data_IF_903712086366
#
_entry.id   IF_903712086366
#
_cell.length_a   1.000
_cell.length_b   1.000
_cell.length_c   1.000
_cell.angle_alpha   90.00
_cell.angle_beta   90.00
_cell.angle_gamma   90.00
#
_symmetry.space_group_name_H-M   'P 1'
#
loop_
_entity.id
_entity.type
_entity.pdbx_description
1 polymer ?
#
# COMPACT_ATOMS: atom_id res chain seq x y z
N UNK A 1 -7.86 9.16 -14.03
CA UNK A 1 -8.27 7.93 -13.81
C UNK A 1 -7.97 6.81 -14.30
N UNK A 2 -7.15 6.16 -13.53
CA UNK A 2 -5.71 5.39 -14.62
C UNK A 2 -6.51 3.68 -14.27
N UNK A 3 -5.91 2.52 -15.27
CA UNK A 3 -6.19 1.63 -15.33
C UNK A 3 -5.92 0.77 -13.98
N UNK A 4 -5.49 1.06 -13.14
CA UNK A 4 -4.80 1.04 -12.00
C UNK A 4 -5.91 1.10 -10.73
N UNK A 5 -7.09 1.94 -11.10
CA UNK A 5 -8.01 2.36 -9.79
C UNK A 5 -9.26 0.82 -10.26
N UNK A 6 -8.88 0.08 -11.06
CA UNK A 6 -10.34 -0.51 -10.67
C UNK A 6 -9.79 -2.48 -10.74
N UNK A 7 -8.11 -2.42 -10.44
CA UNK A 7 -7.79 -3.30 -10.75
C UNK A 7 -7.87 -4.20 -9.27
N UNK A 8 -8.30 -3.62 -8.30
CA UNK A 8 -8.04 -4.20 -6.92
C UNK A 8 -9.78 -4.26 -6.45
N UNK A 9 -10.28 -3.61 -7.04
CA UNK A 9 -11.77 -3.45 -7.05
C UNK A 9 -12.51 -5.04 -8.12
N UNK A 10 -11.41 -4.95 -9.48
CA UNK A 10 -11.57 -6.29 -10.08
C UNK A 10 -11.77 -7.62 -9.03
N UNK A 11 -10.41 -7.34 -8.68
CA UNK A 11 -9.88 -9.04 -8.03
C UNK A 11 -10.91 -9.32 -6.76
N UNK A 12 -11.29 -7.88 -5.72
CA UNK A 12 -12.03 -8.14 -4.86
C UNK A 12 -13.17 -8.37 -4.93
N UNK A 13 -14.31 -8.06 -6.13
CA UNK A 13 -15.50 -8.70 -6.72
C UNK A 13 -15.25 -10.17 -7.39
N UNK A 14 -14.32 -10.29 -7.90
CA UNK A 14 -14.04 -11.84 -8.18
C UNK A 14 -14.06 -12.81 -7.16
N UNK A 15 -13.22 -12.08 -6.15
CA UNK A 15 -13.32 -13.06 -4.81
C UNK A 15 -14.54 -12.88 -4.58
N UNK A 16 -15.14 -12.28 -4.55
CA UNK A 16 -16.74 -12.34 -4.00
C UNK A 16 -17.28 -13.03 -4.46
N UNK A 17 -17.40 -13.04 -6.07
CA UNK A 17 -17.92 -13.85 -6.87
C UNK A 17 -17.62 -15.45 -6.36
N UNK A 18 -16.41 -15.76 -6.40
CA UNK A 18 -16.25 -17.30 -6.07
C UNK A 18 -16.26 -17.48 -4.89
N UNK A 19 -16.55 -17.00 -3.48
CA UNK A 19 -17.14 -17.09 -2.40
C UNK A 19 -18.63 -17.26 -2.82
N UNK A 20 -19.49 -17.16 -3.51
CA UNK A 20 -20.90 -16.62 -3.98
C UNK A 20 -21.46 -17.91 -4.77
N UNK A 21 -19.87 -17.90 -5.87
CA UNK A 21 -19.91 -19.93 -6.37
C UNK A 21 -20.17 -20.91 -5.27
N UNK A 22 -18.83 -20.98 -4.49
CA UNK A 22 -18.49 -21.57 -3.16
C UNK A 22 -19.54 -22.31 -2.59
N UNK A 23 -20.54 -21.17 -2.50
CA UNK A 23 -21.98 -21.37 -1.41
C UNK A 23 -22.84 -22.17 -2.73
N UNK A 24 -23.00 -22.27 -3.84
CA UNK A 24 -23.75 -22.77 -4.61
C UNK A 24 -23.29 -24.15 -5.08
N UNK A 25 -22.10 -24.49 -5.01
CA UNK A 25 -21.16 -25.97 -4.99
C UNK A 25 -21.32 -26.50 -3.77
N UNK A 26 -21.33 -26.23 -2.71
CA UNK A 26 -21.53 -26.72 -1.35
C UNK A 26 -23.25 -27.42 -1.48
N UNK A 27 -24.02 -26.21 -1.74
CA UNK A 27 -25.28 -26.63 -1.67
C UNK A 27 -25.73 -27.73 -2.31
N UNK A 28 -24.64 -27.70 -3.91
CA UNK A 28 -25.52 -28.74 -4.96
C UNK A 28 -24.26 -30.20 -4.61
N UNK A 29 -23.19 -29.99 -3.71
CA UNK A 29 -22.48 -31.20 -3.05
C UNK A 29 -23.34 -32.13 -2.11
N UNK A 30 -24.11 -31.24 -1.20
CA UNK A 30 -25.36 -31.46 -0.74
C UNK A 30 -26.41 -32.29 -0.80
N UNK A 31 -26.91 -32.31 -2.48
CA UNK A 31 -27.48 -33.13 -2.80
C UNK A 31 -27.42 -34.22 -3.22
N UNK A 32 -25.75 -34.64 -3.54
CA UNK A 32 -24.97 -35.59 -3.82
C UNK A 32 -24.61 -36.60 -2.88
N UNK A 33 -24.25 -36.48 -1.49
CA UNK A 33 -23.84 -36.87 -0.47
C UNK A 33 -25.23 -37.91 0.06
N UNK A 34 -24.56 -39.33 0.23
CA UNK A 34 -25.73 -40.02 0.61
C UNK A 34 -25.80 -40.01 1.94
N UNK A 35 -26.93 -40.67 2.15
CA UNK A 35 -27.91 -40.10 3.93
C UNK A 35 -26.47 -40.57 5.13
N UNK A 36 -25.67 -41.83 5.02
CA UNK A 36 -24.72 -42.12 5.99
C UNK A 36 -23.81 -41.38 6.27
N UNK A 37 -23.34 -39.90 5.09
CA UNK A 37 -22.54 -39.33 5.55
C UNK A 37 -23.23 -37.67 6.54
N UNK A 38 -24.51 -37.96 6.42
CA UNK A 38 -25.44 -36.50 7.13
C UNK A 38 -25.54 -37.25 8.54
N UNK A 39 -25.16 -38.02 9.19
CA UNK A 39 -25.21 -37.73 10.85
C UNK A 39 -24.79 -36.88 11.38
N UNK A 40 -25.82 -36.68 12.95
CA UNK A 40 -25.73 -35.29 13.36
C UNK A 40 -24.58 -35.47 14.37
N UNK A 41 -23.90 -36.37 14.33
CA UNK A 41 -22.65 -36.30 15.04
C UNK A 41 -21.48 -35.80 13.85
N UNK A 42 -21.25 -36.11 13.24
CA UNK A 42 -20.40 -35.75 12.09
C UNK A 42 -20.79 -34.31 11.34
N UNK A 43 -21.71 -34.03 11.65
CA UNK A 43 -22.03 -32.40 11.30
C UNK A 43 -21.57 -31.72 12.59
N UNK A 44 -22.11 -32.00 13.66
CA UNK A 44 -21.06 -31.59 14.75
C UNK A 44 -19.91 -31.56 15.32
N UNK A 45 -19.17 -32.45 14.59
CA UNK A 45 -17.74 -32.63 14.60
C UNK A 45 -17.45 -31.45 13.29
N UNK A 46 -17.79 -31.50 12.59
CA UNK A 46 -17.55 -30.51 11.29
C UNK A 46 -17.56 -28.98 11.62
N UNK A 47 -18.44 -28.73 12.47
CA UNK A 47 -19.00 -27.63 12.94
C UNK A 47 -18.29 -26.95 13.75
N UNK A 48 -18.27 -27.96 14.51
CA UNK A 48 -16.69 -27.67 15.80
C UNK A 48 -15.18 -27.15 15.17
N UNK A 49 -14.86 -27.82 13.89
CA UNK A 49 -13.86 -27.58 13.76
C UNK A 49 -13.92 -26.25 13.02
N UNK A 50 -14.79 -26.38 12.05
CA UNK A 50 -15.32 -25.16 11.39
C UNK A 50 -15.37 -23.86 12.01
N UNK A 51 -15.96 -23.90 13.36
CA UNK A 51 -16.12 -23.03 14.37
C UNK A 51 -14.35 -22.02 14.46
N UNK A 52 -13.66 -23.19 14.57
CA UNK A 52 -12.20 -22.63 15.09
C UNK A 52 -11.57 -22.42 13.95
N UNK A 53 -12.01 -22.74 12.85
CA UNK A 53 -11.53 -22.15 11.58
C UNK A 53 -11.92 -20.55 11.47
N UNK A 54 -13.37 -20.30 11.70
CA UNK A 54 -13.88 -18.95 11.53
C UNK A 54 -13.13 -18.34 12.06
N UNK A 55 -12.69 -18.73 13.67
CA UNK A 55 -12.28 -17.74 14.50
C UNK A 55 -10.72 -17.12 14.35
N UNK A 56 -9.96 -18.48 13.82
CA UNK A 56 -8.70 -18.37 13.49
C UNK A 56 -8.63 -17.11 12.10
N UNK A 57 -9.41 -17.82 11.38
CA UNK A 57 -9.41 -17.03 9.83
C UNK A 57 -9.88 -15.29 10.15
N UNK A 58 -10.78 -14.78 10.95
CA UNK A 58 -11.30 -13.96 11.50
C UNK A 58 -10.02 -12.81 12.58
N UNK A 59 -9.17 -13.72 12.99
CA UNK A 59 -8.16 -12.93 13.72
C UNK A 59 -6.91 -12.73 12.58
N UNK A 60 -6.57 -13.78 11.65
CA UNK A 60 -5.71 -13.47 10.29
C UNK A 60 -5.80 -12.70 9.92
N UNK A 61 -7.39 -11.95 9.26
CA UNK A 61 -8.09 -11.19 8.55
C UNK A 61 -7.76 -9.95 9.24
N UNK A 62 -7.93 -9.56 10.37
CA UNK A 62 -8.38 -8.20 11.49
C UNK A 62 -6.44 -8.04 11.55
N UNK A 63 -5.65 -8.91 11.65
CA UNK A 63 -4.60 -8.72 12.03
C UNK A 63 -3.95 -8.22 10.89
N UNK A 64 -4.17 -8.61 9.37
CA UNK A 64 -3.91 -8.16 8.31
C UNK A 64 -4.11 -6.86 7.76
N UNK A 65 -5.52 -6.72 7.81
CA UNK A 65 -5.80 -5.53 7.56
C UNK A 65 -5.51 -4.28 8.94
N UNK A 66 -4.93 -4.50 9.98
CA UNK A 66 -4.13 -3.48 10.92
C UNK A 66 -2.76 -3.46 10.75
N UNK A 67 -2.35 -4.46 10.03
CA UNK A 67 -0.77 -4.74 9.35
C UNK A 67 -0.65 -3.60 8.30
N UNK A 68 -1.65 -3.74 7.24
CA UNK A 68 -1.37 -3.14 6.12
C UNK A 68 -2.02 -1.61 6.25
N UNK A 69 -3.00 -1.38 7.18
CA UNK A 69 -3.39 -0.39 7.65
C UNK A 69 -2.05 0.55 8.23
N UNK A 70 -1.11 -0.21 9.23
CA UNK A 70 -0.05 0.70 9.84
C UNK A 70 0.90 0.92 8.87
N UNK A 71 1.18 0.17 8.15
CA UNK A 71 2.14 0.00 6.99
C UNK A 71 1.78 1.70 6.43
N UNK A 72 0.19 1.11 5.36
CA UNK A 72 0.00 3.06 4.88
C UNK A 72 -0.02 4.05 6.02
N UNK A 73 -0.32 4.14 6.99
CA UNK A 73 -0.24 5.42 7.50
C UNK A 73 1.51 5.79 8.33
N UNK A 74 2.30 4.61 8.17
CA UNK A 74 3.81 5.10 8.18
C UNK A 74 4.51 5.35 6.88
N UNK A 75 3.98 5.07 6.27
CA UNK A 75 4.33 5.76 4.56
C UNK A 75 3.60 6.94 4.66
N UNK A 76 2.36 7.65 5.17
CA UNK A 76 2.41 8.75 5.16
C UNK A 76 2.86 9.70 6.02
N UNK A 77 3.19 8.86 6.95
CA UNK A 77 4.15 10.11 7.78
C UNK A 77 5.49 10.12 7.01
N UNK A 78 6.34 9.14 6.65
CA UNK A 78 7.29 9.36 5.80
C UNK A 78 7.50 10.31 4.76
N UNK A 79 6.65 10.50 4.23
CA UNK A 79 6.11 11.72 2.90
C UNK A 79 6.59 12.98 3.96
N UNK A 80 5.16 12.53 5.20
CA UNK A 80 5.54 14.38 5.54
C UNK A 80 6.74 14.52 5.85
N UNK A 81 7.45 13.73 6.76
CA UNK A 81 8.61 13.73 7.16
C UNK A 81 9.74 13.75 6.37
N UNK A 82 9.87 13.36 4.78
CA UNK A 82 10.81 13.53 3.45
C UNK A 82 10.16 15.37 3.41
N UNK A 83 9.09 15.66 3.32
CA UNK A 83 8.50 17.09 2.86
C UNK A 83 9.09 18.24 4.32
N UNK A 84 9.23 17.62 5.23
CA UNK A 84 10.07 18.41 6.27
C UNK A 84 11.06 18.75 6.24
N UNK A 85 12.08 17.59 5.41
CA UNK A 85 13.01 17.42 5.83
C UNK A 85 14.00 18.52 4.44
N UNK A 86 12.77 18.30 3.64
CA UNK A 86 12.95 19.03 2.16
C UNK A 86 12.92 20.88 2.30
N UNK A 87 12.39 21.00 2.77
CA UNK A 87 11.79 22.69 3.49
C UNK A 87 13.54 22.84 4.27
N UNK A 88 13.48 22.41 5.79
CA UNK A 88 15.02 22.44 6.14
C UNK A 88 16.39 22.33 5.38
N UNK A 89 16.28 21.57 4.54
CA UNK A 89 17.40 21.68 2.96
C UNK A 89 17.13 22.90 2.45
N UNK A 90 15.99 23.58 2.15
CA UNK A 90 16.03 24.95 1.43
C UNK A 90 16.36 26.02 2.05
N UNK A 91 16.32 25.84 3.53
CA UNK A 91 16.79 26.68 4.83
C UNK A 91 18.10 26.99 4.79
N UNK A 92 18.92 25.49 4.66
CA UNK A 92 20.32 25.62 4.32
C UNK A 92 20.98 26.29 3.04
N UNK A 93 20.27 26.19 2.24
CA UNK A 93 20.65 26.57 0.71
C UNK A 93 20.48 28.10 0.85
N UNK A 94 19.16 28.70 1.30
CA UNK A 94 19.33 30.06 1.57
C UNK A 94 20.10 30.59 2.42
N UNK A 95 20.69 30.16 3.84
CA UNK A 95 21.14 30.82 4.40
C UNK A 95 22.63 30.66 3.51
N UNK A 96 23.08 29.45 3.05
CA UNK A 96 24.52 29.43 2.10
C UNK A 96 24.58 30.73 1.28
N UNK A 97 23.10 31.28 0.89
CA UNK A 97 23.32 32.58 -0.12
C UNK A 97 23.20 32.21 -1.45
N UNK A 98 24.33 33.11 -1.87
CA UNK A 98 24.33 32.93 -3.88
C UNK A 98 24.82 31.54 -4.47
N UNK A 99 25.59 30.52 -3.46
CA UNK A 99 26.68 29.98 -3.73
C UNK A 99 25.93 28.44 -3.97
N UNK A 100 24.65 28.64 -3.38
CA UNK A 100 23.63 27.28 -3.27
C UNK A 100 22.22 27.72 -4.37
N UNK A 101 22.64 28.97 -5.14
CA UNK A 101 21.44 29.22 -6.05
C UNK A 101 21.18 27.61 -6.92
N UNK A 102 22.28 27.52 -7.77
CA UNK A 102 21.99 26.22 -8.61
C UNK A 102 21.62 24.90 -7.89
N UNK A 103 22.10 24.67 -6.28
CA UNK A 103 20.99 23.91 -5.58
C UNK A 103 19.31 23.75 -5.31
N UNK A 104 19.16 24.94 -4.85
CA UNK A 104 17.63 25.67 -5.25
C UNK A 104 17.19 25.47 -6.14
N UNK A 105 17.85 25.76 -6.87
CA UNK A 105 17.12 25.32 -8.68
C UNK A 105 16.53 24.57 -9.12
N UNK A 106 17.44 23.36 -8.86
CA UNK A 106 17.58 21.98 -8.92
C UNK A 106 16.57 21.04 -7.69
N UNK A 107 16.47 22.11 -6.86
CA UNK A 107 15.31 21.62 -5.67
C UNK A 107 13.79 21.54 -5.82
N UNK A 108 13.57 23.15 -6.59
CA UNK A 108 11.98 23.01 -6.70
C UNK A 108 12.25 22.91 -8.00
N UNK A 109 12.65 22.12 -8.87
CA UNK A 109 12.55 21.37 -10.12
C UNK A 109 12.10 19.63 -9.90
N UNK A 110 12.92 19.43 -8.71
CA UNK A 110 12.84 18.17 -7.92
C UNK A 110 11.77 17.71 -7.60
N UNK A 111 10.91 18.91 -6.87
CA UNK A 111 9.65 19.10 -6.09
C UNK A 111 8.82 19.07 -7.04
N UNK A 112 8.65 19.95 -7.87
CA UNK A 112 7.68 20.01 -9.54
C UNK A 112 7.55 18.35 -9.98
N UNK A 113 8.99 18.53 -10.33
CA UNK A 113 8.99 16.48 -11.14
C UNK A 113 8.04 15.78 -9.91
N UNK A 114 8.33 16.04 -8.64
CA UNK A 114 7.80 14.84 -7.65
C UNK A 114 6.33 14.75 -7.64
N UNK A 115 5.65 16.08 -7.92
CA UNK A 115 4.18 16.12 -7.50
C UNK A 115 3.93 16.00 -9.07
N UNK A 116 4.25 16.37 -10.19
CA UNK A 116 3.78 15.68 -11.65
C UNK A 116 3.67 14.48 -11.44
N UNK A 117 4.99 13.83 -11.01
CA UNK A 117 4.94 12.20 -11.04
C UNK A 117 3.82 11.58 -10.22
N UNK A 118 3.27 12.03 -9.12
CA UNK A 118 2.46 11.74 -7.81
C UNK A 118 1.07 11.78 -9.03
N UNK A 119 0.70 12.78 -9.74
CA UNK A 119 -0.54 13.44 -10.30
C UNK A 119 -0.49 12.00 -11.48
N UNK A 120 0.50 12.35 -12.82
CA UNK A 120 0.52 11.81 -14.34
C UNK A 120 1.39 10.29 -14.30
N UNK A 121 1.21 9.72 -13.28
CA UNK A 121 2.00 8.06 -13.78
C UNK A 121 1.65 7.48 -15.13
N UNK A 122 2.34 7.60 -16.50
CA UNK A 122 2.24 6.49 -17.34
C UNK A 122 2.24 5.14 -17.19
N UNK A 123 1.94 3.59 -17.60
CA UNK A 123 2.55 2.69 -17.05
C UNK A 123 3.44 2.38 -17.66
N UNK A 124 4.33 2.60 -17.16
CA UNK A 124 6.19 2.66 -17.68
C UNK A 124 6.86 1.28 -17.39
N UNK A 125 7.11 0.78 -18.35
CA UNK A 125 7.51 -0.96 -17.86
C UNK A 125 8.64 -1.00 -16.77
N UNK A 126 9.48 0.06 -16.53
CA UNK A 126 10.80 -0.09 -16.23
C UNK A 126 10.93 1.10 -15.10
N UNK A 127 9.78 1.65 -14.83
CA UNK A 127 10.00 2.00 -13.37
C UNK A 127 8.97 1.11 -12.08
N UNK A 128 9.44 1.32 -10.87
CA UNK A 128 8.66 0.01 -10.37
C UNK A 128 7.69 0.79 -9.72
N UNK A 129 6.41 0.33 -10.45
CA UNK A 129 4.83 0.71 -9.80
C UNK A 129 4.60 1.32 -8.78
N UNK A 130 5.32 1.16 -7.70
CA UNK A 130 4.89 1.32 -6.01
C UNK A 130 5.46 2.37 -5.64
N UNK A 131 6.92 3.21 -5.89
CA UNK A 131 7.37 3.64 -5.70
C UNK A 131 6.67 5.48 -6.07
N UNK A 132 5.61 6.26 -5.29
CA UNK A 132 5.31 7.08 -5.44
C UNK A 132 6.42 8.17 -5.42
N UNK A 133 6.92 8.59 -4.46
CA UNK A 133 8.72 9.31 -4.71
C UNK A 133 10.17 8.37 -4.85
N UNK A 134 10.76 8.80 -5.65
CA UNK A 134 11.79 8.06 -6.02
C UNK A 134 12.22 7.34 -7.19
N UNK A 135 11.33 8.02 -8.67
CA UNK A 135 11.56 7.71 -10.23
C UNK A 135 13.00 7.56 -10.17
N UNK A 136 13.26 7.30 -11.25
CA UNK A 136 14.72 7.44 -11.98
C UNK A 136 15.45 8.97 -12.23
N UNK A 137 14.48 9.37 -13.03
CA UNK A 137 14.31 10.53 -13.37
C UNK A 137 14.29 11.68 -11.67
N UNK A 138 13.77 11.68 -11.04
CA UNK A 138 13.95 12.29 -9.52
C UNK A 138 15.15 12.00 -8.34
N UNK A 139 15.50 10.97 -8.62
CA UNK A 139 17.05 10.15 -8.00
C UNK A 139 17.99 11.00 -9.00
N UNK A 140 18.03 10.70 -10.36
CA UNK A 140 19.04 11.51 -10.97
C UNK A 140 19.06 13.06 -10.46
N UNK A 141 18.18 13.64 -10.39
CA UNK A 141 17.91 15.32 -9.78
C UNK A 141 19.00 15.31 -8.89
N UNK A 142 18.52 14.41 -7.67
CA UNK A 142 18.59 14.60 -6.37
C UNK A 142 20.14 14.29 -6.20
N UNK A 143 20.75 13.16 -6.85
CA UNK A 143 22.01 13.14 -7.52
C UNK A 143 23.06 14.32 -7.85
N UNK A 144 22.14 15.42 -8.80
CA UNK A 144 22.84 16.35 -9.27
C UNK A 144 22.95 17.50 -8.14
N UNK A 145 21.91 17.59 -7.30
CA UNK A 145 22.06 18.71 -6.27
C UNK A 145 23.09 18.26 -4.97
N UNK A 146 23.51 16.59 -4.39
CA UNK A 146 24.36 16.65 -4.43
C UNK A 146 25.99 16.96 -4.39
N UNK A 147 26.01 16.32 -5.42
CA UNK A 147 27.33 16.85 -6.41
C UNK A 147 27.47 18.17 -6.48
N UNK A 148 26.68 19.07 -6.58
CA UNK A 148 26.59 20.37 -6.30
C UNK A 148 26.95 20.92 -5.10
N UNK A 149 26.30 20.73 -4.00
CA UNK A 149 26.49 20.28 -2.56
C UNK A 149 28.31 20.59 -2.31
N UNK A 150 28.52 19.61 -2.51
CA UNK A 150 29.82 19.14 -2.45
C UNK A 150 30.94 19.70 -2.92
N UNK A 151 30.17 20.20 -4.42
CA UNK A 151 31.60 21.10 -4.66
C UNK A 151 31.86 22.71 -4.87
N UNK A 152 30.41 23.00 -3.78
CA UNK A 152 30.62 24.58 -2.94
C UNK A 152 31.81 24.29 -2.38
N UNK A 153 32.52 26.26 -2.66
CA UNK A 153 33.56 26.69 -1.50
C UNK A 153 33.25 26.82 -0.14
N UNK A 154 34.40 25.93 0.35
CA UNK A 154 34.32 26.13 2.23
C UNK A 154 35.49 26.68 2.74
N UNK A 155 35.42 28.29 2.51
CA UNK A 155 36.69 29.11 2.37
C UNK A 155 36.60 29.24 4.37
N UNK A 156 35.51 29.12 4.78
CA UNK A 156 35.43 29.30 6.51
C UNK A 156 35.06 28.22 7.34
N UNK A 157 34.51 28.48 8.76
CA UNK A 157 34.08 26.93 9.36
C UNK A 157 32.70 27.23 9.22
N UNK A 158 31.94 28.63 9.15
CA UNK A 158 30.98 28.52 9.03
C UNK A 158 30.17 27.91 7.43
N UNK A 159 30.85 27.84 6.44
CA UNK A 159 30.39 27.71 5.23
C UNK A 159 30.99 26.11 4.93
N UNK A 160 31.69 25.56 5.76
CA UNK A 160 32.10 24.08 5.84
C UNK A 160 31.14 23.37 6.50
N UNK A 161 30.66 23.56 7.64
CA UNK A 161 29.60 23.72 8.72
C UNK A 161 27.96 23.84 7.79
N UNK A 162 27.80 24.28 7.40
CA UNK A 162 26.43 24.73 6.34
C UNK A 162 26.83 23.07 4.91
N UNK A 163 27.77 23.45 4.56
CA UNK A 163 28.02 22.22 3.50
C UNK A 163 27.66 20.68 4.28
N UNK A 164 28.43 20.83 5.51
CA UNK A 164 27.83 19.05 6.05
C UNK A 164 26.60 19.24 6.45
N UNK A 165 25.84 20.26 7.05
CA UNK A 165 24.59 20.06 7.13
C UNK A 165 23.75 19.34 6.32
N UNK A 166 23.87 20.22 5.46
CA UNK A 166 23.33 19.68 3.70
C UNK A 166 23.55 18.39 3.79
N UNK A 167 24.73 18.10 3.31
CA UNK A 167 25.02 16.41 3.05
C UNK A 167 24.29 15.53 3.89
N UNK A 168 24.57 15.61 5.43
CA UNK A 168 24.33 15.26 6.24
C UNK A 168 22.30 15.04 6.21
N UNK A 169 21.65 16.16 5.75
CA UNK A 169 20.20 15.96 5.86
C UNK A 169 19.91 15.66 4.51
N UNK A 170 21.17 15.48 3.19
CA UNK A 170 20.18 15.08 1.84
C UNK A 170 20.44 13.19 1.88
N UNK A 171 21.87 12.85 2.96
CA UNK A 171 21.88 11.50 3.45
C UNK A 171 20.46 10.59 4.10
N UNK A 172 19.91 11.72 4.98
CA UNK A 172 19.05 11.02 5.56
C UNK A 172 17.40 11.09 4.52
N UNK A 173 16.78 11.82 3.72
CA UNK A 173 16.26 11.93 2.62
C UNK A 173 16.66 11.19 1.86
N UNK A 174 17.76 10.01 1.56
CA UNK A 174 18.50 9.24 0.55
C UNK A 174 17.53 7.83 1.27
N UNK A 175 17.79 7.82 2.44
CA UNK A 175 17.25 6.80 3.35
C UNK A 175 16.26 6.57 3.53
N UNK A 176 15.35 8.03 3.81
CA UNK A 176 13.45 8.01 3.52
C UNK A 176 13.40 7.47 2.31
N UNK A 177 13.83 8.07 1.10
CA UNK A 177 13.45 7.39 -0.04
C UNK A 177 13.41 5.99 -0.61
N UNK A 178 14.79 5.42 0.37
CA UNK A 178 14.65 3.78 -0.04
C UNK A 178 13.79 3.16 0.63
N UNK A 179 13.66 3.35 2.13
CA UNK A 179 12.32 3.03 3.13
C UNK A 179 11.09 2.89 2.32
N UNK A 180 10.89 4.60 1.77
CA UNK A 180 9.69 4.07 1.01
C UNK A 180 9.29 3.23 -0.17
N UNK A 181 10.83 2.93 -0.96
CA UNK A 181 10.84 1.58 -1.84
C UNK A 181 10.92 0.71 -1.54
N UNK A 182 10.90 0.47 -0.28
CA UNK A 182 11.50 -1.26 0.12
C UNK A 182 10.02 -1.80 0.91
N UNK A 183 9.74 -0.64 1.15
CA UNK A 183 8.48 -1.31 1.98
C UNK A 183 7.21 -1.45 0.86
N UNK A 184 7.25 -1.23 -0.18
CA UNK A 184 6.55 -1.41 -1.13
C UNK A 184 6.58 -2.63 -2.19
N UNK A 185 7.75 -3.31 -1.98
CA UNK A 185 8.01 -4.91 -2.75
C UNK A 185 7.81 -5.94 -1.96
N UNK A 186 6.83 -6.43 -0.96
CA UNK A 186 5.97 -7.15 -0.42
C UNK A 186 5.67 -8.76 -1.18
N UNK A 187 7.14 -9.08 -1.73
CA UNK A 187 6.69 -10.67 -2.96
C UNK A 187 5.65 -11.73 -1.82
N UNK A 188 6.18 -11.28 -0.40
CA UNK A 188 5.98 -12.31 0.37
C UNK A 188 3.95 -12.09 0.53
N UNK A 189 3.36 -11.73 0.05
CA UNK A 189 2.03 -11.06 -0.17
C UNK A 189 1.09 -12.48 -0.58
N UNK A 190 1.72 -12.81 -2.26
CA UNK A 190 0.48 -13.23 -3.43
C UNK A 190 0.54 -14.94 -2.44
N UNK A 191 1.14 -15.97 -2.09
CA UNK A 191 1.02 -17.02 -1.39
C UNK A 191 0.14 -17.17 -0.57
N UNK A 192 0.25 -15.89 0.95
CA UNK A 192 0.13 -16.10 1.56
C UNK A 192 -1.73 -16.06 1.85
N UNK A 193 -1.82 -14.82 0.95
CA UNK A 193 -3.09 -14.09 0.75
C UNK A 193 -4.16 -15.84 0.04
N UNK A 194 -3.27 -16.42 -1.29
CA UNK A 194 -3.97 -17.28 -1.72
C UNK A 194 -4.69 -18.55 -0.59
N UNK A 195 -3.63 -18.78 0.15
CA UNK A 195 -4.04 -19.62 1.59
C UNK A 195 -5.28 -19.16 2.26
N UNK A 196 -5.23 -17.72 2.54
CA UNK A 196 -6.61 -17.24 3.23
C UNK A 196 -7.72 -16.99 2.20
N UNK A 197 -7.76 -16.83 1.18
CA UNK A 197 -8.79 -17.25 0.17
C UNK A 197 -9.02 -18.40 -0.20
N UNK A 198 -8.11 -19.21 0.01
CA UNK A 198 -8.35 -21.22 0.12
C UNK A 198 -9.41 -21.17 1.23
N UNK A 199 -8.55 -20.60 2.24
CA UNK A 199 -9.49 -21.14 3.52
C UNK A 199 -11.10 -20.30 3.83
N UNK A 200 -11.05 -19.58 2.92
CA UNK A 200 -12.39 -18.91 3.30
C UNK A 200 -13.29 -19.34 2.00
N UNK A 201 -12.88 -19.77 1.06
CA UNK A 201 -13.59 -20.73 0.01
C UNK A 201 -14.10 -21.85 1.15
N UNK A 202 -13.23 -22.77 1.68
CA UNK A 202 -13.80 -24.05 2.23
C UNK A 202 -14.45 -23.77 3.63
N UNK A 203 -14.58 -22.35 3.61
CA UNK A 203 -15.46 -22.05 4.71
C UNK A 203 -17.00 -22.05 4.00
N UNK A 204 -16.84 -20.93 2.90
CA UNK A 204 -18.32 -20.67 2.34
C UNK A 204 -18.96 -22.46 1.66
N UNK A 205 -18.10 -23.21 1.61
CA UNK A 205 -18.41 -24.51 0.94
C UNK A 205 -18.77 -25.11 1.54
N UNK A 206 -18.34 -25.20 3.13
CA UNK A 206 -18.75 -26.17 4.82
C UNK A 206 -20.19 -25.81 5.14
N UNK A 207 -20.21 -24.46 5.23
CA UNK A 207 -21.22 -23.83 6.11
C UNK A 207 -22.73 -23.90 4.92
N UNK A 208 -22.59 -23.76 3.56
CA UNK A 208 -23.72 -24.26 2.79
C UNK A 208 -24.41 -25.76 2.43
N UNK A 209 -22.95 -26.44 3.25
CA UNK A 209 -23.44 -28.30 3.12
C UNK A 209 -24.12 -28.27 4.30
N UNK A 210 -24.38 -27.35 5.49
CA UNK A 210 -24.89 -27.70 6.56
C UNK A 210 -26.23 -26.85 6.53
N UNK A 211 -26.66 -26.24 5.51
CA UNK A 211 -27.43 -24.39 5.97
C UNK A 211 -28.65 -25.10 4.87
N UNK A 212 -29.89 -25.46 5.41
CA UNK A 212 -31.56 -25.53 4.81
C UNK A 212 -31.58 -24.64 4.02
N UNK A 213 -32.26 -24.98 2.72
CA UNK A 213 -32.38 -24.12 1.86
C UNK A 213 -33.12 -23.09 1.86
N UNK A 214 -33.06 -21.91 2.47
CA UNK A 214 -33.80 -20.93 2.91
C UNK A 214 -33.53 -19.52 2.22
N UNK A 215 -34.40 -18.88 1.71
CA UNK A 215 -34.32 -17.12 1.03
C UNK A 215 -32.88 -16.23 2.24
N UNK A 216 -33.73 -16.53 3.24
CA UNK A 216 -32.85 -15.86 4.67
C UNK A 216 -31.34 -16.27 4.63
N UNK A 217 -30.89 -17.12 4.35
CA UNK A 217 -29.49 -17.79 4.68
C UNK A 217 -28.96 -17.85 3.38
N UNK A 218 -29.77 -17.93 2.20
CA UNK A 218 -28.73 -16.91 0.90
C UNK A 218 -28.44 -15.43 1.16
N UNK A 219 -29.48 -14.66 1.27
CA UNK A 219 -29.47 -13.44 1.66
C UNK A 219 -28.44 -12.89 3.00
N UNK A 220 -28.33 -14.08 4.05
CA UNK A 220 -27.08 -13.78 5.14
C UNK A 220 -25.58 -14.19 4.43
N UNK A 221 -25.60 -15.26 3.85
CA UNK A 221 -24.04 -15.82 3.24
C UNK A 221 -23.95 -14.71 1.91
N UNK A 222 -24.46 -14.07 1.30
CA UNK A 222 -24.24 -13.38 0.48
C UNK A 222 -23.38 -12.15 1.12
N UNK A 223 -24.46 -11.57 1.97
CA UNK A 223 -23.66 -10.19 3.13
C UNK A 223 -22.88 -10.28 3.20
N UNK A 224 -22.46 -11.63 4.07
CA UNK A 224 -21.06 -12.19 4.42
C UNK A 224 -19.87 -12.24 3.63
N UNK A 225 -20.22 -12.69 1.89
CA UNK A 225 -19.34 -12.96 1.13
C UNK A 225 -19.02 -11.31 0.96
N UNK A 226 -19.95 -9.95 0.53
CA UNK A 226 -19.75 -8.72 0.72
C UNK A 226 -18.87 -8.20 1.25
N UNK A 227 -19.19 -8.69 2.87
CA UNK A 227 -18.57 -7.78 3.79
C UNK A 227 -16.86 -8.75 3.86
N UNK A 228 -16.66 -9.66 3.23
CA UNK A 228 -15.40 -9.94 3.26
C UNK A 228 -14.65 -9.63 1.99
N UNK A 229 -15.11 -9.68 1.11
CA UNK A 229 -14.87 -9.11 -0.31
C UNK A 229 -14.46 -7.78 0.16
N UNK A 230 -15.38 -6.68 0.94
CA UNK A 230 -14.91 -5.14 1.01
C UNK A 230 -13.83 -5.45 1.66
N UNK A 231 -13.48 -6.13 3.02
CA UNK A 231 -12.43 -6.37 3.59
C UNK A 231 -11.26 -6.56 3.25
N UNK A 232 -10.94 -7.58 1.68
CA UNK A 232 -10.14 -7.70 0.86
C UNK A 232 -9.76 -7.18 -0.18
N UNK A 233 -11.00 -6.12 -0.27
CA UNK A 233 -10.35 -5.22 -1.60
C UNK A 233 -9.72 -3.61 -0.32
N UNK A 234 -10.10 -3.52 0.74
CA UNK A 234 -9.39 -2.33 1.48
C UNK A 234 -7.84 -3.03 1.92
N UNK A 235 -7.72 -4.36 2.07
CA UNK A 235 -6.11 -5.10 1.91
C UNK A 235 -5.47 -4.79 1.37
N UNK A 236 -6.01 -4.87 -0.40
CA UNK A 236 -5.08 -4.65 -1.82
C UNK A 236 -5.05 -3.50 -1.77
N UNK A 237 -5.87 -2.33 -1.35
CA UNK A 237 -5.86 -0.85 -1.39
C UNK A 237 -4.82 -0.49 -0.79
N UNK A 238 -4.48 -0.67 0.82
CA UNK A 238 -3.98 -0.49 1.57
C UNK A 238 -2.52 -0.50 0.99
N UNK A 239 -1.73 -2.22 0.43
CA UNK A 239 -0.46 -2.43 -0.17
C UNK A 239 -0.24 -1.31 -1.42
N UNK A 240 -0.98 -0.58 -2.03
CA UNK A 240 -0.58 0.72 -2.75
C UNK A 240 -1.02 1.74 -2.65
N UNK A 241 0.27 2.58 -1.65
CA UNK A 241 -0.38 3.60 -0.99
C UNK A 241 0.05 4.90 -1.63
N UNK A 242 0.17 4.98 -3.35
CA UNK A 242 0.50 5.70 -4.07
C UNK A 242 -0.48 5.78 -5.38
N UNK A 243 -0.92 4.40 -5.36
CA UNK A 243 -1.52 4.11 -6.68
C UNK A 243 -2.91 3.18 -6.10
N UNK A 244 -4.19 3.81 -6.58
CA UNK A 244 -5.71 3.45 -6.51
C UNK A 244 -6.79 4.30 -5.57
N UNK A 245 -8.12 4.03 -5.34
CA UNK A 245 -8.89 4.82 -5.18
C UNK A 245 -8.24 5.70 -3.69
N UNK A 246 -7.69 4.92 -2.78
CA UNK A 246 -6.94 5.14 -1.44
C UNK A 246 -5.58 5.40 -1.08
N UNK A 247 -5.23 6.73 -1.60
CA UNK A 247 -3.85 7.26 -2.31
C UNK A 247 -3.24 8.27 -0.76
N UNK A 248 -1.99 8.15 -0.82
CA UNK A 248 -1.24 9.34 0.14
C UNK A 248 -1.74 10.65 -0.49
N UNK A 249 -1.84 11.39 0.08
CA UNK A 249 -2.06 13.10 -0.60
C UNK A 249 -0.62 13.35 -0.94
N UNK A 250 -0.30 14.18 -1.87
CA UNK A 250 0.60 14.48 -2.49
C UNK A 250 0.96 16.18 -1.52
N UNK A 251 -0.25 16.20 -0.80
CA UNK A 251 -0.06 18.07 -0.28
C UNK A 251 1.43 18.32 0.32
N UNK A 252 1.86 17.34 1.04
CA UNK A 252 2.70 17.73 2.02
C UNK A 252 4.35 18.23 1.15
N UNK A 253 4.52 17.58 -0.07
CA UNK A 253 4.97 17.99 -0.79
C UNK A 253 4.98 19.42 -1.73
N UNK A 254 3.70 19.26 -2.27
CA UNK A 254 3.09 20.68 -2.60
C UNK A 254 3.29 21.99 -1.73
N UNK A 255 2.93 21.53 -0.34
CA UNK A 255 3.07 22.40 0.67
C UNK A 255 5.10 23.06 0.43
N UNK A 256 5.94 21.71 0.72
CA UNK A 256 6.92 22.07 0.69
C UNK A 256 7.57 23.33 -0.47
N UNK A 257 7.48 22.74 -2.07
CA UNK A 257 7.11 23.60 -3.20
C UNK A 257 6.83 24.93 -2.37
N UNK A 258 6.05 25.26 -2.13
CA UNK A 258 5.33 26.75 -2.01
C UNK A 258 6.08 27.20 -0.98
N UNK A 259 6.66 26.69 -0.07
CA UNK A 259 7.78 27.03 0.82
C UNK A 259 8.81 27.79 -0.09
N UNK A 260 9.41 26.43 -0.80
CA UNK A 260 10.50 26.94 -1.57
C UNK A 260 10.31 27.82 -2.49
N UNK A 261 8.99 28.06 -3.61
CA UNK A 261 9.00 29.44 -4.02
C UNK A 261 8.91 30.43 -3.29
N UNK A 262 8.68 30.61 -2.13
CA UNK A 262 8.48 32.12 -1.37
C UNK A 262 9.59 32.80 -1.15
#
# INVERSE_FOLDING_TARGET
>A
MSFGDYRHLLISVGLTLLMVGATWIGMHLRLRLPVHHRDRDTAQVLNAIFTMLVTFTAIVLGLLITAKKSEFETTGHSVQLFASRLIELDRLFRQRGPVAQPAHGMLRDYLQLSIDSAHHRPPTPRENPRSGFGGIAEGALFDKIERDVRAWPSPDATALRLQTDSLDLMRSLTDLRWQMIENTNGVADAPFFAVLVLWLVMMFVVFSLSATRNALVFATVFGAAVTIGASLFLIFELQTPFDGLITISPRPIADALAYVER
#
